data_IF_195175664381
#
_entry.id   IF_195175664381
#
_cell.length_a   1.000
_cell.length_b   1.000
_cell.length_c   1.000
_cell.angle_alpha   90.00
_cell.angle_beta   90.00
_cell.angle_gamma   90.00
#
_symmetry.space_group_name_H-M   'P 1'
#
loop_
_entity.id
_entity.type
_entity.pdbx_description
1 polymer ?
#
# COMPACT_ATOMS: atom_id res chain seq x y z
N UNK A 1 21.57 -2.40 8.12
CA UNK A 1 22.57 -3.01 8.92
C UNK A 1 22.74 -3.93 7.85
N UNK A 2 24.66 -4.42 7.41
CA UNK A 2 24.75 -5.22 6.58
C UNK A 2 24.55 -6.39 6.97
N UNK A 3 24.12 -7.48 5.84
CA UNK A 3 24.03 -8.86 6.15
C UNK A 3 25.38 -9.81 6.28
N UNK A 4 25.32 -10.85 6.96
CA UNK A 4 26.73 -11.26 7.01
C UNK A 4 27.42 -12.13 5.70
N UNK A 5 28.47 -11.72 5.44
CA UNK A 5 29.33 -12.04 4.10
C UNK A 5 28.83 -11.62 3.02
N UNK A 6 28.74 -9.90 3.16
CA UNK A 6 28.14 -9.09 1.99
C UNK A 6 26.80 -10.09 0.90
N UNK A 7 25.82 -10.67 1.84
CA UNK A 7 24.75 -10.73 1.20
C UNK A 7 23.72 -9.95 0.68
N UNK A 8 23.98 -8.40 1.27
CA UNK A 8 22.94 -7.55 1.11
C UNK A 8 22.64 -6.51 2.58
N UNK A 9 21.81 -5.64 2.39
CA UNK A 9 21.65 -4.35 3.79
C UNK A 9 20.51 -4.86 4.10
N UNK A 10 20.14 -4.63 5.03
CA UNK A 10 18.70 -4.59 5.70
C UNK A 10 18.77 -3.53 6.39
N UNK A 11 17.39 -3.01 6.05
CA UNK A 11 17.17 -1.68 6.97
C UNK A 11 15.49 -1.21 7.26
N UNK A 12 16.04 -0.62 8.67
CA UNK A 12 14.66 -0.64 9.35
C UNK A 12 14.56 0.61 9.52
N UNK A 13 12.97 0.99 9.01
CA UNK A 13 12.47 2.35 9.14
C UNK A 13 11.81 2.34 10.37
N UNK A 14 11.59 3.17 10.94
CA UNK A 14 10.72 3.34 12.47
C UNK A 14 9.74 3.90 11.75
N UNK A 15 8.61 3.33 12.37
CA UNK A 15 7.00 3.80 11.78
C UNK A 15 6.60 3.79 12.90
N UNK A 16 4.99 4.17 13.10
CA UNK A 16 4.37 4.45 14.49
C UNK A 16 4.84 3.44 15.51
N UNK A 17 4.50 3.95 16.95
CA UNK A 17 4.53 2.87 18.33
C UNK A 17 5.57 1.92 18.35
N UNK A 18 6.95 2.41 17.77
CA UNK A 18 7.61 1.45 18.47
C UNK A 18 8.01 0.20 17.12
N UNK A 19 6.79 0.19 16.15
CA UNK A 19 7.04 -0.98 14.86
C UNK A 19 8.17 -0.24 13.94
N UNK A 20 8.58 -1.31 13.22
CA UNK A 20 9.90 -0.85 12.16
C UNK A 20 8.90 -1.33 11.06
N UNK A 21 9.47 -0.87 9.84
CA UNK A 21 9.12 -1.70 8.44
C UNK A 21 10.69 -1.87 8.25
N UNK A 22 11.08 -3.29 7.75
CA UNK A 22 11.79 -3.85 7.04
C UNK A 22 12.41 -3.70 5.54
N UNK A 23 13.30 -3.28 5.15
CA UNK A 23 13.58 -3.08 3.46
C UNK A 23 15.17 -4.47 2.96
N UNK A 24 14.76 -4.78 2.58
CA UNK A 24 16.31 -5.71 1.98
C UNK A 24 16.58 -5.50 0.62
N UNK A 25 17.98 -5.02 0.21
CA UNK A 25 18.76 -4.91 -0.49
C UNK A 25 19.65 -5.96 -0.87
N UNK A 26 19.27 -6.96 -2.04
CA UNK A 26 20.44 -8.15 -2.00
C UNK A 26 21.20 -7.80 -3.35
N UNK A 27 22.28 -8.15 -3.29
CA UNK A 27 23.14 -7.76 -4.95
C UNK A 27 23.27 -8.73 -5.61
N UNK A 28 22.63 -9.65 -5.49
CA UNK A 28 21.96 -10.85 -6.70
C UNK A 28 20.47 -10.78 -6.54
N UNK A 29 19.72 -10.05 -6.54
CA UNK A 29 18.47 -9.90 -6.16
C UNK A 29 17.72 -10.13 -7.44
N UNK A 30 16.60 -10.49 -7.99
CA UNK A 30 15.80 -11.06 -8.97
C UNK A 30 15.19 -9.32 -9.73
N UNK A 31 15.43 -9.27 -11.20
CA UNK A 31 14.66 -8.52 -11.50
C UNK A 31 12.96 -8.17 -10.91
N UNK A 32 12.63 -6.65 -11.19
CA UNK A 32 11.55 -6.92 -10.71
C UNK A 32 10.27 -7.28 -11.90
N UNK A 33 8.82 -7.87 -11.06
CA UNK A 33 8.15 -8.35 -11.59
C UNK A 33 6.92 -7.36 -11.74
N UNK A 34 6.84 -6.56 -11.99
CA UNK A 34 5.09 -5.15 -12.19
C UNK A 34 4.22 -6.10 -12.59
N UNK A 35 2.98 -6.46 -11.88
CA UNK A 35 1.84 -7.04 -12.09
C UNK A 35 1.44 -8.49 -11.68
N UNK A 36 2.80 -8.80 -11.25
CA UNK A 36 3.02 -10.56 -10.65
C UNK A 36 3.05 -9.67 -8.54
N UNK A 37 4.02 -9.51 -9.12
CA UNK A 37 4.53 -9.27 -7.39
C UNK A 37 4.52 -7.98 -6.79
N UNK A 38 4.25 -6.90 -7.52
CA UNK A 38 3.89 -5.64 -6.95
C UNK A 38 2.78 -5.00 -8.11
N UNK A 39 2.18 -4.05 -8.13
CA UNK A 39 1.34 -3.23 -8.81
C UNK A 39 1.81 -2.60 -9.93
N UNK A 40 2.01 -2.53 -11.59
CA UNK A 40 3.07 -1.88 -12.47
C UNK A 40 2.30 -0.62 -12.36
N UNK A 41 3.76 0.21 -11.54
CA UNK A 41 3.76 1.90 -11.89
C UNK A 41 3.74 2.15 -13.30
N UNK A 42 3.74 1.82 -14.39
CA UNK A 42 3.75 2.20 -15.46
C UNK A 42 1.58 2.27 -15.98
N UNK A 43 1.17 1.46 -15.81
CA UNK A 43 -0.14 1.65 -15.12
C UNK A 43 -1.15 1.82 -14.57
N UNK A 44 -0.47 2.84 -13.25
CA UNK A 44 -1.10 3.55 -12.33
C UNK A 44 -2.26 3.99 -12.27
N UNK A 45 -1.73 5.06 -13.74
CA UNK A 45 -2.46 6.10 -13.47
C UNK A 45 -3.82 5.61 -14.85
N UNK A 46 -3.94 4.44 -15.38
CA UNK A 46 -4.91 4.37 -16.42
C UNK A 46 -5.85 4.12 -15.70
N UNK A 47 -7.20 4.67 -15.68
CA UNK A 47 -8.00 4.36 -15.20
C UNK A 47 -8.95 3.06 -15.71
N UNK A 48 -8.41 1.96 -16.47
CA UNK A 48 -8.73 0.96 -16.76
C UNK A 48 -7.89 -0.22 -16.58
N UNK A 49 -7.09 0.31 -15.99
CA UNK A 49 -5.58 -0.76 -15.61
C UNK A 49 -6.06 -1.56 -14.31
N UNK A 50 -6.00 -2.85 -13.93
CA UNK A 50 -6.22 -3.26 -12.67
C UNK A 50 -5.26 -3.42 -11.85
N UNK A 51 -4.49 -3.15 -10.79
CA UNK A 51 -3.88 -3.19 -9.98
C UNK A 51 -3.59 -5.01 -9.18
N UNK A 52 -4.02 -5.53 -9.73
CA UNK A 52 -3.64 -6.85 -9.04
C UNK A 52 -2.74 -7.30 -8.77
N UNK A 53 -2.33 -8.33 -8.24
CA UNK A 53 -0.73 -9.24 -8.25
C UNK A 53 -1.43 -10.81 -7.67
N UNK A 54 -0.20 -11.62 -7.78
CA UNK A 54 -0.21 -12.89 -7.55
C UNK A 54 -0.76 -13.06 -6.23
N UNK A 55 -1.55 -14.54 -6.08
CA UNK A 55 -1.55 -14.66 -4.39
C UNK A 55 -0.38 -14.95 -3.97
N UNK A 56 -0.08 -14.50 -2.45
CA UNK A 56 1.19 -14.33 -1.61
C UNK A 56 1.98 -13.21 -2.07
N UNK A 57 1.96 -12.12 -3.11
CA UNK A 57 2.44 -10.78 -2.98
C UNK A 57 1.65 -10.33 -2.14
N UNK A 58 2.44 -8.76 -1.83
CA UNK A 58 2.08 -8.04 -0.84
C UNK A 58 1.20 -6.92 -1.73
N UNK A 59 0.30 -6.59 -2.32
CA UNK A 59 -0.04 -5.86 -3.80
C UNK A 59 0.61 -4.17 -2.88
N UNK A 60 0.52 -3.63 -1.60
CA UNK A 60 0.43 -2.38 -1.26
C UNK A 60 1.22 -2.25 0.24
N UNK A 61 1.72 -1.25 0.64
CA UNK A 61 1.47 -0.87 1.79
C UNK A 61 1.06 0.32 2.64
N UNK A 62 -0.56 0.60 3.53
CA UNK A 62 -0.61 1.52 3.89
C UNK A 62 0.01 2.11 5.35
N UNK A 63 0.60 3.18 5.44
CA UNK A 63 0.73 3.93 6.54
C UNK A 63 -0.15 5.04 7.06
N UNK A 64 -0.63 4.42 8.59
CA UNK A 64 -1.47 5.45 9.42
C UNK A 64 -0.95 6.94 9.31
N UNK A 65 -1.50 7.77 8.91
CA UNK A 65 -1.51 9.31 8.84
C UNK A 65 -2.46 9.82 9.62
N UNK A 66 -2.47 11.28 9.84
CA UNK A 66 -3.49 11.88 10.50
C UNK A 66 -4.36 12.77 9.50
N UNK A 67 -5.70 12.36 9.93
CA UNK A 67 -6.56 13.32 8.96
C UNK A 67 -6.41 14.59 8.15
N UNK A 68 -6.03 15.33 9.36
CA UNK A 68 -5.72 16.99 9.31
C UNK A 68 -4.75 16.85 8.30
N UNK A 69 -3.75 15.60 8.18
CA UNK A 69 -2.43 16.34 7.59
C UNK A 69 -1.90 15.74 6.33
N UNK A 70 -3.12 15.12 5.85
CA UNK A 70 -3.04 14.11 4.58
C UNK A 70 -2.86 15.25 3.04
N UNK A 71 -3.40 16.11 3.05
CA UNK A 71 -3.29 17.05 1.96
C UNK A 71 -1.73 18.05 2.17
N UNK A 72 -1.39 18.01 3.24
CA UNK A 72 0.09 18.59 3.46
C UNK A 72 0.97 17.55 3.07
N UNK A 73 0.70 16.39 3.76
CA UNK A 73 1.72 15.27 2.86
C UNK A 73 1.78 14.93 1.30
N UNK A 74 0.53 15.12 1.06
CA UNK A 74 0.63 14.52 -0.80
C UNK A 74 1.16 16.23 -1.25
N UNK A 75 1.42 17.08 -0.50
CA UNK A 75 1.98 17.91 -1.13
C UNK A 75 3.44 18.37 -1.15
N UNK A 76 3.94 17.66 0.12
CA UNK A 76 5.56 17.13 0.09
C UNK A 76 5.90 16.19 -0.76
N UNK A 77 5.28 15.25 -0.92
CA UNK A 77 4.87 14.23 -2.43
C UNK A 77 5.68 14.66 -3.57
N UNK A 78 4.32 16.05 -4.32
CA UNK A 78 4.67 16.64 -5.01
C UNK A 78 5.90 17.21 -5.56
N UNK A 79 6.50 18.12 -4.15
CA UNK A 79 7.40 19.10 -4.07
C UNK A 79 8.61 18.20 -4.14
N UNK A 80 8.60 16.93 -2.98
CA UNK A 80 9.90 16.34 -3.38
C UNK A 80 9.44 15.46 -5.30
N UNK A 81 8.92 15.75 -6.06
CA UNK A 81 8.85 15.07 -7.45
C UNK A 81 8.55 13.68 -7.45
N UNK A 82 7.86 13.40 -6.21
CA UNK A 82 7.37 12.24 -6.12
C UNK A 82 5.64 12.07 -6.83
N UNK A 83 5.52 11.45 -7.85
CA UNK A 83 4.17 11.29 -8.85
C UNK A 83 3.28 10.47 -7.77
N UNK A 84 1.82 11.11 -7.48
CA UNK A 84 0.83 10.36 -6.45
C UNK A 84 -0.50 10.46 -7.05
N UNK A 85 -1.55 9.89 -6.45
CA UNK A 85 -3.13 10.00 -7.09
C UNK A 85 -3.79 11.63 -6.36
N UNK A 86 -4.75 12.06 -6.42
CA UNK A 86 -5.51 12.93 -5.71
C UNK A 86 -5.95 12.07 -4.96
N UNK A 87 -6.35 13.09 -3.99
CA UNK A 87 -6.83 12.04 -2.40
C UNK A 87 -8.13 11.42 -2.81
N UNK A 88 -8.09 10.08 -2.50
CA UNK A 88 -9.13 9.26 -2.68
C UNK A 88 -10.14 9.39 -1.39
N UNK A 89 -11.39 9.59 -1.48
CA UNK A 89 -12.44 9.85 0.04
C UNK A 89 -12.85 8.45 -0.48
N UNK A 90 -12.91 7.22 0.59
CA UNK A 90 -13.68 6.02 0.59
C UNK A 90 -14.71 5.96 1.31
N UNK A 91 -15.32 5.44 1.01
CA UNK A 91 -16.72 5.44 1.55
C UNK A 91 -17.99 4.18 1.13
N UNK A 92 -18.80 4.17 1.66
CA UNK A 92 -20.01 2.97 1.32
C UNK A 92 -20.56 2.88 -0.38
N UNK A 93 -20.49 3.47 -0.73
CA UNK A 93 -21.22 3.78 -1.91
C UNK A 93 -20.76 2.57 -2.89
N UNK A 94 -21.63 2.12 -4.03
CA UNK A 94 -21.65 0.68 -5.09
C UNK A 94 -19.91 1.19 -5.70
N UNK A 95 -19.61 2.33 -5.53
CA UNK A 95 -18.54 3.14 -6.30
C UNK A 95 -17.14 2.73 -5.43
N UNK A 96 -17.14 2.71 -4.22
CA UNK A 96 -16.21 2.66 -3.01
C UNK A 96 -15.29 4.24 -3.14
N UNK A 97 -15.63 5.25 -3.57
CA UNK A 97 -15.13 6.85 -3.95
C UNK A 97 -15.99 7.43 -3.95
N UNK A 98 -15.77 8.96 -3.09
CA UNK A 98 -16.54 9.90 -3.22
C UNK A 98 -15.85 10.90 -3.88
N UNK A 99 -16.72 11.99 -4.38
CA UNK A 99 -15.77 12.87 -5.15
C UNK A 99 -15.62 13.87 -4.10
N UNK A 100 -16.17 14.03 -2.80
CA UNK A 100 -16.20 14.97 -1.77
C UNK A 100 -16.11 14.10 -0.56
N UNK A 101 -15.19 14.61 0.33
CA UNK A 101 -15.13 14.44 1.91
C UNK A 101 -16.41 14.43 2.71
N UNK A 102 -16.83 13.79 3.55
CA UNK A 102 -18.21 13.94 3.73
C UNK A 102 -18.27 12.41 5.35
N UNK A 103 -19.67 13.28 6.04
CA UNK A 103 -19.44 12.11 7.20
C UNK A 103 -19.13 10.32 6.71
N UNK A 104 -19.63 10.06 6.17
CA UNK A 104 -19.59 8.67 5.74
C UNK A 104 -18.12 8.14 4.87
N UNK A 105 -17.47 9.29 4.67
CA UNK A 105 -16.05 8.75 4.59
C UNK A 105 -15.51 7.95 5.66
N UNK A 106 -14.97 6.75 5.50
CA UNK A 106 -13.96 6.02 6.29
C UNK A 106 -12.58 6.13 6.42
N UNK A 107 -11.96 6.02 4.96
CA UNK A 107 -10.69 6.36 4.97
C UNK A 107 -10.02 7.60 3.80
N UNK A 108 -9.10 7.92 4.14
CA UNK A 108 -9.04 8.92 2.81
C UNK A 108 -7.41 8.17 2.19
N UNK A 109 -7.27 8.75 0.99
CA UNK A 109 -5.85 7.85 0.33
C UNK A 109 -5.18 8.39 -0.36
N UNK A 110 -3.95 8.71 -0.34
CA UNK A 110 -2.90 8.86 -1.79
C UNK A 110 -1.87 8.07 -2.00
N UNK A 111 -2.04 7.38 -3.22
CA UNK A 111 -1.33 6.36 -3.40
C UNK A 111 0.02 6.90 -4.35
N UNK A 112 0.92 6.31 -4.17
CA UNK A 112 2.36 6.50 -4.28
C UNK A 112 3.58 5.84 -5.15
N UNK A 113 4.15 5.78 -5.31
CA UNK A 113 5.59 4.75 -5.25
C UNK A 113 7.03 4.90 -4.64
N UNK A 114 7.45 4.26 -4.60
CA UNK A 114 8.98 4.57 -3.88
C UNK A 114 9.85 4.20 -4.79
N UNK A 115 11.21 4.21 -4.94
CA UNK A 115 12.58 4.11 -5.74
C UNK A 115 12.33 2.56 -6.73
N UNK A 116 12.01 1.74 -5.74
CA UNK A 116 11.99 0.39 -6.24
C UNK A 116 11.07 -0.33 -6.95
N UNK A 117 9.86 0.93 -6.85
CA UNK A 117 8.85 0.00 -7.39
C UNK A 117 7.45 -0.28 -6.65
N UNK A 118 7.59 -0.16 -5.44
CA UNK A 118 6.75 -0.71 -3.91
C UNK A 118 5.30 0.55 -4.06
N UNK A 119 4.26 -0.07 -4.12
CA UNK A 119 3.34 1.00 -4.36
C UNK A 119 3.25 0.81 -2.11
N UNK A 120 2.69 2.13 -2.01
CA UNK A 120 2.39 2.73 -1.25
C UNK A 120 1.25 3.51 -0.89
N UNK A 121 0.34 3.75 0.30
CA UNK A 121 -0.63 4.22 0.96
C UNK A 121 -0.29 5.53 2.07
N UNK A 122 -0.71 6.53 1.88
CA UNK A 122 -1.31 7.47 2.99
C UNK A 122 -2.51 7.09 3.38
N UNK A 123 -2.50 6.40 4.41
CA UNK A 123 -4.44 6.07 4.89
C UNK A 123 -4.39 6.92 6.06
N UNK A 124 -5.76 8.12 5.79
CA UNK A 124 -5.98 8.80 6.72
C UNK A 124 -7.32 8.64 7.31
N UNK A 125 -7.83 7.74 8.03
CA UNK A 125 -8.96 7.07 8.89
C UNK A 125 -9.06 7.71 9.69
N UNK A 126 -10.45 8.35 9.02
CA UNK A 126 -11.95 9.20 9.91
C UNK A 126 -12.86 9.29 10.71
N UNK A 127 -12.13 7.07 10.96
CA UNK A 127 -12.95 6.63 12.43
C UNK A 127 -12.64 5.61 12.49
N UNK A 128 -12.51 5.02 13.98
CA UNK A 128 -12.00 3.73 14.37
C UNK A 128 -13.04 2.31 13.09
N UNK A 129 -12.38 1.53 13.10
CA UNK A 129 -12.81 0.54 12.69
C UNK A 129 -13.86 -0.18 13.59
N UNK A 130 -14.84 -0.77 13.22
CA UNK A 130 -16.63 -1.20 13.49
C UNK A 130 -16.67 -2.49 13.36
N UNK A 131 -17.57 -3.40 14.32
CA UNK A 131 -17.67 -4.51 13.90
C UNK A 131 -18.67 -4.71 12.63
N UNK A 132 -19.27 -3.91 11.86
CA UNK A 132 -19.98 -3.68 10.89
C UNK A 132 -19.27 -3.39 9.49
N UNK A 133 -18.21 -3.13 9.48
CA UNK A 133 -17.16 -3.00 8.35
C UNK A 133 -16.66 -4.37 7.82
N UNK A 134 -17.44 -5.36 8.60
CA UNK A 134 -17.22 -7.06 7.96
C UNK A 134 -18.43 -7.19 7.41
N UNK A 135 -18.04 -7.19 6.03
CA UNK A 135 -19.39 -7.51 5.38
C UNK A 135 -19.60 -8.77 4.42
N UNK A 136 -17.85 -9.42 4.70
CA UNK A 136 -18.04 -10.67 3.76
C UNK A 136 -17.44 -11.68 4.70
N UNK A 137 -17.51 -12.87 3.79
CA UNK A 137 -16.72 -13.84 4.90
C UNK A 137 -15.24 -14.00 4.16
N UNK A 138 -14.13 -14.09 4.85
CA UNK A 138 -12.75 -14.49 4.41
C UNK A 138 -12.76 -14.99 3.27
N UNK A 139 -12.19 -14.91 2.07
CA UNK A 139 -11.98 -15.99 0.92
C UNK A 139 -11.33 -16.74 1.77
N UNK A 140 -11.78 -18.36 1.63
CA UNK A 140 -11.32 -19.65 2.02
C UNK A 140 -10.32 -20.26 1.06
N UNK A 141 -9.14 -20.84 2.11
CA UNK A 141 -7.64 -21.57 1.52
C UNK A 141 -8.19 -22.76 0.63
N UNK A 142 -9.62 -22.65 0.00
CA UNK A 142 -10.09 -23.90 -0.53
C UNK A 142 -9.06 -23.27 -2.36
N UNK A 143 -8.77 -21.57 -2.29
CA UNK A 143 -8.43 -21.50 -3.11
C UNK A 143 -6.54 -21.05 -3.09
N UNK A 144 -5.91 -21.36 -1.71
CA UNK A 144 -4.84 -21.19 -1.64
C UNK A 144 -4.00 -22.64 -1.12
N UNK A 145 -4.33 -23.82 -1.01
CA UNK A 145 -3.95 -24.35 0.06
C UNK A 145 -3.02 -25.22 -1.10
N UNK A 146 -1.81 -24.67 -1.06
CA UNK A 146 -0.34 -25.87 -1.53
C UNK A 146 1.12 -24.62 -1.60
N UNK A 147 1.45 -24.65 -0.22
CA UNK A 147 3.14 -24.06 -0.31
C UNK A 147 3.55 -24.30 0.91
N UNK A 148 3.38 -24.47 2.02
CA UNK A 148 4.15 -24.06 3.21
C UNK A 148 4.02 -25.37 3.93
N UNK A 149 3.85 -26.69 3.54
CA UNK A 149 3.74 -27.71 3.85
C UNK A 149 5.22 -28.79 3.52
N UNK A 150 6.34 -28.31 3.66
CA UNK A 150 7.89 -29.12 3.46
C UNK A 150 8.23 -29.03 4.53
#
# INVERSE_FOLDING_TARGET
MELRGDAGQHSFIEIRNGDCRAFFNFPNAPEPAPGVASPDPNTFFDPSAELVTAIASMNHVAFDVDPEEIEEMRERLIEAGVRCTPILNHDDSPRGIARENHPGVFVRSVYFYDPDGIMLEFAAWTRAMRPDDVRHAPARAANAAAVLAD
#
